data_IF_493115076473
#
_entry.id   IF_493115076473
#
_cell.length_a   1.000
_cell.length_b   1.000
_cell.length_c   1.000
_cell.angle_alpha   90.00
_cell.angle_beta   90.00
_cell.angle_gamma   90.00
#
_symmetry.space_group_name_H-M   'P 1'
#
loop_
_entity.id
_entity.type
_entity.pdbx_description
1 polymer ?
#
# COMPACT_ATOMS: atom_id res chain seq x y z
N UNK A 1 -18.45 9.78 9.77
CA UNK A 1 -17.17 9.42 8.75
C UNK A 1 -17.40 8.57 7.42
N UNK A 2 -18.73 8.07 6.77
CA UNK A 2 -19.35 7.98 6.03
C UNK A 2 -19.58 9.01 4.57
N UNK A 3 -19.79 9.95 5.20
CA UNK A 3 -20.05 11.39 4.90
C UNK A 3 -19.29 11.62 3.60
N UNK A 4 -17.93 11.50 4.33
CA UNK A 4 -16.67 11.78 3.39
C UNK A 4 -16.64 10.89 1.87
N UNK A 5 -17.11 9.67 1.77
CA UNK A 5 -17.23 9.24 1.01
C UNK A 5 -18.30 9.42 0.07
N UNK A 6 -19.83 9.75 1.08
CA UNK A 6 -20.93 9.97 0.29
C UNK A 6 -20.80 11.98 -0.67
N UNK A 7 -19.95 12.73 -0.51
CA UNK A 7 -18.96 14.02 -0.59
C UNK A 7 -18.21 13.86 -1.81
N UNK A 8 -17.71 12.27 -1.77
CA UNK A 8 -16.84 12.52 -2.98
C UNK A 8 -17.55 12.66 -4.14
N UNK A 9 -17.26 13.40 -5.69
CA UNK A 9 -17.68 13.06 -6.63
C UNK A 9 -16.24 12.29 -7.33
N UNK A 10 -17.16 11.28 -8.17
CA UNK A 10 -16.18 9.98 -9.09
C UNK A 10 -15.84 10.53 -10.00
N UNK A 11 -16.31 11.48 -10.89
CA UNK A 11 -16.86 11.87 -12.25
C UNK A 11 -15.37 12.63 -12.49
N UNK A 12 -14.93 13.89 -11.06
CA UNK A 12 -14.30 14.96 -11.54
C UNK A 12 -13.01 14.81 -10.11
N UNK A 13 -13.14 13.13 -9.37
CA UNK A 13 -12.14 13.09 -8.09
C UNK A 13 -11.97 14.36 -7.15
N UNK A 14 -13.36 15.03 -6.95
CA UNK A 14 -13.53 16.06 -6.00
C UNK A 14 -14.10 15.75 -5.02
N UNK A 15 -13.27 16.21 -3.59
CA UNK A 15 -14.16 15.88 -2.24
C UNK A 15 -14.29 17.02 -1.86
N UNK A 16 -15.95 17.27 -1.62
CA UNK A 16 -16.59 18.11 -1.38
C UNK A 16 -16.69 18.71 0.09
N UNK A 17 -16.28 19.71 0.84
CA UNK A 17 -15.91 19.64 1.88
C UNK A 17 -16.68 21.23 2.86
N UNK A 18 -16.95 21.76 3.64
CA UNK A 18 -17.63 23.02 3.87
C UNK A 18 -16.40 24.12 3.93
N UNK A 19 -15.07 23.74 4.12
CA UNK A 19 -14.10 24.34 3.99
C UNK A 19 -13.55 25.12 2.01
N UNK A 20 -14.21 24.59 1.66
CA UNK A 20 -14.65 24.34 -0.41
C UNK A 20 -13.63 22.85 -0.90
N UNK A 21 -14.34 22.84 -1.70
CA UNK A 21 -14.08 21.38 -3.10
C UNK A 21 -12.10 20.90 -2.62
N UNK A 22 -12.04 19.99 -2.65
CA UNK A 22 -10.60 19.44 -2.55
C UNK A 22 -10.94 18.84 -3.89
N UNK A 23 -10.21 18.73 -5.02
CA UNK A 23 -9.63 18.20 -6.33
C UNK A 23 -8.48 17.34 -5.44
N UNK A 24 -8.81 16.06 -5.58
CA UNK A 24 -7.81 14.61 -5.41
C UNK A 24 -7.28 13.99 -6.39
N UNK A 25 -5.96 14.90 -6.68
CA UNK A 25 -4.99 14.30 -7.79
C UNK A 25 -4.04 13.46 -7.45
N UNK A 26 -3.19 12.61 -8.50
CA UNK A 26 -2.15 11.72 -8.10
C UNK A 26 -0.86 12.65 -7.18
N UNK A 27 -0.77 13.59 -7.85
CA UNK A 27 0.28 14.75 -7.05
C UNK A 27 -0.49 15.29 -5.61
N UNK A 28 -1.69 15.61 -5.25
CA UNK A 28 -2.20 15.42 -3.92
C UNK A 28 -1.70 14.32 -2.87
N UNK A 29 -1.89 13.31 -3.58
CA UNK A 29 -1.98 12.00 -2.91
C UNK A 29 -0.47 11.87 -2.62
N UNK A 30 0.56 11.91 -3.51
CA UNK A 30 2.09 12.09 -3.18
C UNK A 30 2.67 13.11 -2.46
N UNK A 31 2.10 14.55 -2.29
CA UNK A 31 2.53 14.91 -1.28
C UNK A 31 2.09 14.60 0.15
N UNK A 32 0.70 14.29 0.21
CA UNK A 32 -0.16 13.82 1.57
C UNK A 32 0.10 12.72 1.91
N UNK A 33 0.97 11.74 1.54
CA UNK A 33 1.63 10.82 1.77
C UNK A 33 3.09 10.50 1.66
N UNK A 34 3.77 11.40 1.31
CA UNK A 34 5.35 11.46 1.15
C UNK A 34 5.72 10.62 0.15
N UNK A 35 4.96 10.34 -1.31
CA UNK A 35 5.41 9.59 -2.03
C UNK A 35 5.70 10.36 -3.90
N UNK A 36 6.21 10.20 -4.41
CA UNK A 36 6.39 10.61 -5.96
C UNK A 36 5.37 10.52 -6.53
N UNK A 37 4.71 11.32 -7.45
CA UNK A 37 3.52 11.87 -7.72
C UNK A 37 3.71 11.57 -9.14
N UNK A 38 4.97 10.90 -9.73
CA UNK A 38 5.51 10.51 -11.43
C UNK A 38 6.10 9.06 -11.00
N UNK A 39 5.82 8.66 -12.35
CA UNK A 39 6.90 7.06 -12.36
C UNK A 39 6.17 6.13 -13.46
N UNK A 40 6.49 4.90 -13.80
CA UNK A 40 6.07 3.84 -14.66
C UNK A 40 4.14 3.15 -14.15
N UNK A 41 3.40 2.92 -15.22
CA UNK A 41 2.23 2.57 -14.86
C UNK A 41 2.32 1.49 -13.96
N UNK A 42 1.70 0.76 -12.84
CA UNK A 42 1.64 -0.41 -12.11
C UNK A 42 1.48 -1.60 -13.21
N UNK A 43 1.91 -2.58 -13.86
CA UNK A 43 1.48 -3.76 -14.20
C UNK A 43 0.65 -4.41 -14.44
N UNK A 44 -0.26 -5.02 -15.32
CA UNK A 44 -1.49 -5.44 -15.14
C UNK A 44 -1.66 -7.29 -15.14
N UNK A 45 -2.61 -7.27 -13.86
CA UNK A 45 -2.55 -9.16 -13.96
C UNK A 45 -3.18 -9.55 -14.78
N UNK A 46 -2.43 -10.26 -16.08
CA UNK A 46 -2.62 -11.20 -16.96
C UNK A 46 -3.01 -12.80 -16.20
N UNK A 47 -4.23 -13.20 -17.01
CA UNK A 47 -4.85 -13.90 -16.77
C UNK A 47 -4.42 -15.40 -17.42
N UNK A 48 -3.21 -15.01 -18.11
CA UNK A 48 -2.19 -16.29 -19.48
C UNK A 48 -1.09 -16.38 -18.82
N UNK A 49 -0.72 -15.38 -18.23
CA UNK A 49 0.95 -15.73 -18.02
C UNK A 49 1.55 -16.39 -16.65
N UNK A 50 2.16 -16.78 -17.03
CA UNK A 50 2.05 -18.07 -15.85
C UNK A 50 2.72 -18.21 -14.30
N UNK A 51 3.57 -16.72 -14.51
CA UNK A 51 4.00 -16.24 -13.26
C UNK A 51 3.80 -15.47 -12.30
N UNK A 52 2.36 -14.47 -13.43
CA UNK A 52 1.13 -13.71 -12.53
C UNK A 52 0.12 -14.96 -11.98
N UNK A 53 0.04 -15.53 -12.68
CA UNK A 53 -1.10 -16.76 -11.78
C UNK A 53 -0.31 -17.54 -10.34
N UNK A 54 1.07 -17.78 -10.95
CA UNK A 54 1.89 -18.42 -9.20
C UNK A 54 1.28 -17.29 -8.48
N UNK A 55 1.56 -15.86 -8.43
CA UNK A 55 1.70 -15.32 -7.37
C UNK A 55 0.22 -14.78 -7.37
N UNK A 56 -0.68 -14.90 -7.79
CA UNK A 56 -1.84 -14.73 -7.50
C UNK A 56 -2.63 -15.81 -6.98
N UNK A 57 -1.85 -17.07 -6.73
CA UNK A 57 -2.52 -18.24 -6.33
C UNK A 57 -0.97 -18.14 -5.08
N UNK A 58 -0.23 -17.89 -4.66
CA UNK A 58 0.42 -17.87 -3.51
C UNK A 58 -0.17 -16.99 -2.57
N UNK A 59 -0.55 -16.00 -3.08
CA UNK A 59 -0.68 -14.78 -2.12
C UNK A 59 -3.01 -14.48 -1.89
N UNK A 60 -3.06 -14.66 -2.74
CA UNK A 60 -5.18 -14.25 -2.71
C UNK A 60 -5.76 -14.61 -1.48
N UNK A 61 -5.41 -15.78 -0.79
CA UNK A 61 -5.63 -16.00 0.69
C UNK A 61 -5.22 -15.61 1.91
N UNK A 62 -4.29 -15.37 1.36
CA UNK A 62 -2.98 -14.48 2.91
C UNK A 62 -3.62 -13.48 3.50
N UNK A 63 -3.78 -13.48 4.65
CA UNK A 63 -4.33 -12.25 5.78
C UNK A 63 -3.48 -11.54 5.70
N UNK A 64 -3.71 -10.21 6.59
CA UNK A 64 -2.86 -8.78 7.18
C UNK A 64 -1.40 -9.84 8.39
N UNK A 65 -2.34 -10.72 9.39
CA UNK A 65 -0.85 -11.38 10.08
C UNK A 65 -0.23 -12.16 9.71
N UNK A 66 -0.85 -13.08 9.01
CA UNK A 66 0.24 -13.42 7.96
C UNK A 66 1.27 -13.03 7.14
N UNK A 67 0.72 -11.93 6.24
CA UNK A 67 1.81 -11.21 5.81
C UNK A 67 2.74 -10.31 6.49
N UNK A 68 2.48 -10.20 8.23
CA UNK A 68 3.28 -9.61 8.76
C UNK A 68 4.38 -10.10 9.56
N UNK A 69 3.68 -11.87 9.97
CA UNK A 69 4.52 -12.88 10.30
C UNK A 69 5.75 -13.10 9.17
N UNK A 70 5.03 -13.54 8.06
CA UNK A 70 6.26 -13.70 6.87
C UNK A 70 7.06 -12.80 6.79
N UNK A 71 6.99 -11.72 6.98
CA UNK A 71 7.46 -10.16 6.48
C UNK A 71 9.40 -10.32 7.33
N UNK A 72 8.89 -10.19 9.02
CA UNK A 72 9.54 -11.09 10.10
C UNK A 72 10.67 -12.41 9.73
N UNK A 73 9.68 -13.51 9.35
CA UNK A 73 10.33 -14.71 9.13
C UNK A 73 10.75 -15.41 7.45
N UNK A 74 10.96 -13.56 6.75
CA UNK A 74 11.48 -14.46 5.37
C UNK A 74 13.13 -14.30 5.88
N UNK A 75 13.14 -15.56 4.99
CA UNK A 75 14.79 -16.33 4.69
C UNK A 75 15.21 -14.81 3.87
N UNK A 76 16.70 -13.80 3.19
CA UNK A 76 17.30 -12.98 2.39
C UNK A 76 18.78 -13.25 1.97
N UNK A 77 18.68 -14.47 1.62
CA UNK A 77 19.63 -14.68 1.42
C UNK A 77 20.15 -15.10 0.07
N UNK A 78 19.22 -14.81 -0.59
CA UNK A 78 18.96 -15.10 -2.60
C UNK A 78 18.26 -14.26 -2.63
N UNK A 79 18.40 -13.69 -3.84
CA UNK A 79 17.38 -12.22 -4.72
C UNK A 79 15.98 -13.44 -4.58
N UNK A 80 15.65 -14.36 -4.90
CA UNK A 80 14.57 -14.95 -5.24
C UNK A 80 13.80 -14.91 -3.47
N UNK A 81 14.23 -14.92 -2.63
CA UNK A 81 13.93 -14.58 -0.81
C UNK A 81 14.05 -13.10 -1.00
N UNK A 82 14.65 -12.13 -1.43
CA UNK A 82 14.98 -11.02 -1.19
C UNK A 82 13.27 -10.59 -1.98
N UNK A 83 13.32 -10.80 -3.18
CA UNK A 83 11.98 -10.78 -4.17
C UNK A 83 10.77 -10.78 -2.95
N UNK A 84 10.78 -12.14 -3.13
CA UNK A 84 9.40 -12.39 -1.68
C UNK A 84 9.17 -12.08 -0.69
N UNK A 85 10.31 -11.17 0.04
CA UNK A 85 10.02 -10.39 1.23
C UNK A 85 9.29 -8.97 0.52
N UNK A 86 10.35 -8.29 -0.74
CA UNK A 86 9.59 -7.07 -1.45
C UNK A 86 8.02 -7.32 -1.86
N UNK A 87 7.79 -8.15 -1.84
CA UNK A 87 6.27 -8.50 -1.71
C UNK A 87 5.36 -8.38 -1.11
N UNK A 88 5.82 -9.38 -0.33
CA UNK A 88 5.61 -9.14 1.39
C UNK A 88 5.08 -7.71 1.98
N UNK A 89 6.34 -7.08 2.14
CA UNK A 89 6.30 -5.78 2.47
C UNK A 89 5.59 -4.75 1.77
N UNK A 90 5.50 -4.91 0.37
CA UNK A 90 4.33 -3.82 -0.30
C UNK A 90 3.62 -4.48 0.16
N UNK A 91 2.81 -5.38 0.06
CA UNK A 91 1.49 -5.75 0.74
C UNK A 91 0.89 -5.67 2.14
N UNK A 92 1.98 -5.57 2.60
CA UNK A 92 1.54 -4.98 4.26
C UNK A 92 1.55 -3.49 4.45
N UNK A 93 1.97 -2.55 3.54
CA UNK A 93 1.92 -1.33 3.11
C UNK A 93 1.07 -0.53 2.81
N UNK A 94 0.44 -1.40 1.49
CA UNK A 94 -0.75 -1.33 0.70
C UNK A 94 -2.16 -1.64 1.86
N UNK A 95 -1.99 -2.69 2.23
CA UNK A 95 -3.06 -3.36 3.21
C UNK A 95 -3.35 -2.03 4.01
N UNK A 96 -2.57 -1.86 4.97
CA UNK A 96 -2.19 -1.02 6.16
C UNK A 96 -2.48 0.68 5.64
N UNK A 97 -2.24 1.29 4.74
CA UNK A 97 -1.93 2.61 4.71
C UNK A 97 -2.38 3.31 3.36
N UNK A 98 -1.82 2.52 2.23
CA UNK A 98 -2.22 2.77 0.90
C UNK A 98 -3.35 2.71 0.26
N UNK A 99 -3.86 1.53 0.67
CA UNK A 99 -4.92 0.91 0.09
C UNK A 99 -5.65 0.15 0.97
N UNK A 100 -6.12 0.25 2.22
CA UNK A 100 -6.18 -0.45 3.12
C UNK A 100 -7.92 -0.70 2.67
N UNK A 101 -8.24 -1.86 3.15
CA UNK A 101 -9.49 -2.70 3.29
C UNK A 101 -10.20 -3.74 4.36
N UNK A 102 -11.28 -3.33 4.70
CA UNK A 102 -12.05 -3.90 5.49
C UNK A 102 -11.86 -5.80 5.72
N UNK A 103 -11.74 -6.27 4.44
CA UNK A 103 -11.22 -7.23 4.25
C UNK A 103 -10.21 -8.38 4.99
N UNK A 104 -10.58 -9.38 5.52
CA UNK A 104 -9.25 -10.37 6.43
C UNK A 104 -8.27 -10.75 5.10
N UNK A 105 -8.19 -10.81 4.37
CA UNK A 105 -7.35 -11.28 3.36
C UNK A 105 -7.26 -10.13 2.29
N UNK A 106 -6.04 -10.23 1.34
CA UNK A 106 -5.69 -9.66 0.41
C UNK A 106 -6.47 -9.18 -0.83
N UNK A 107 -7.10 -7.84 -0.90
CA UNK A 107 -8.00 -8.25 -2.38
C UNK A 107 -7.59 -7.92 -3.51
N UNK A 108 -7.96 -8.83 -4.37
CA UNK A 108 -7.16 -8.51 -5.97
C UNK A 108 -6.44 -7.13 -6.46
N UNK A 109 -6.95 -6.53 -6.07
CA UNK A 109 -6.28 -5.03 -5.97
C UNK A 109 -5.09 -4.79 -5.41
N UNK A 110 -4.54 -5.58 -4.68
CA UNK A 110 -3.21 -5.54 -4.24
C UNK A 110 -2.11 -6.51 -4.70
N UNK A 111 -2.53 -7.22 -5.77
CA UNK A 111 -1.96 -8.26 -6.55
C UNK A 111 -0.74 -7.21 -7.70
N UNK A 112 -1.27 -6.58 -8.42
CA UNK A 112 -0.70 -5.38 -9.62
C UNK A 112 0.34 -5.47 -9.27
N UNK A 113 0.98 -4.27 -7.72
CA UNK A 113 1.92 -4.12 -7.49
C UNK A 113 3.06 -4.73 -7.26
N UNK A 114 2.75 -5.94 -7.05
CA UNK A 114 3.45 -7.08 -6.45
C UNK A 114 4.16 -7.89 -7.73
N UNK A 115 4.07 -7.84 -8.68
CA UNK A 115 4.14 -8.73 -9.60
C UNK A 115 5.62 -8.26 -10.33
N UNK A 116 6.15 -7.09 -10.37
CA UNK A 116 7.54 -7.02 -10.55
C UNK A 116 7.72 -5.81 -9.15
N UNK A 117 9.15 -6.40 -8.09
CA UNK A 117 9.43 -6.12 -7.08
C UNK A 117 10.76 -5.52 -7.20
N UNK A 118 11.30 -5.69 -8.55
CA UNK A 118 12.82 -5.65 -8.44
C UNK A 118 13.05 -3.93 -8.48
N UNK A 119 12.66 -3.02 -8.65
CA UNK A 119 12.27 -1.36 -8.23
C UNK A 119 11.31 -1.08 -8.51
N UNK A 120 10.79 -0.66 -7.38
CA UNK A 120 9.12 -0.73 -6.75
C UNK A 120 9.39 0.83 -6.61
N UNK A 121 9.72 1.39 -6.34
CA UNK A 121 10.51 3.05 -6.40
C UNK A 121 9.85 3.49 -8.09
N UNK A 122 9.97 2.79 -8.89
CA UNK A 122 9.79 3.42 -10.64
C UNK A 122 8.79 3.38 -11.05
N UNK A 123 7.85 2.78 -9.85
CA UNK A 123 6.05 3.17 -10.14
C UNK A 123 5.38 4.14 -9.85
N UNK A 124 4.39 4.56 -10.57
CA UNK A 124 3.32 5.66 -10.37
C UNK A 124 2.28 5.28 -9.16
N UNK A 125 2.88 5.17 -8.22
CA UNK A 125 2.27 4.81 -7.08
C UNK A 125 0.71 5.73 -6.41
N UNK A 126 0.84 6.95 -6.46
CA UNK A 126 -0.11 8.21 -6.76
C UNK A 126 -1.18 7.20 -7.54
N UNK A 127 -1.07 6.99 -8.45
CA UNK A 127 -2.04 6.90 -9.20
C UNK A 127 -2.85 5.67 -9.27
N UNK A 128 -1.86 4.59 -8.81
CA UNK A 128 -2.56 3.74 -8.25
C UNK A 128 -3.61 3.71 -7.01
N UNK A 129 -3.05 4.49 -6.19
CA UNK A 129 -4.06 4.65 -5.07
C UNK A 129 -5.29 5.64 -5.51
N UNK A 130 -5.26 6.47 -6.09
CA UNK A 130 -6.41 7.12 -6.93
C UNK A 130 -7.21 6.24 -7.60
N UNK A 131 -6.94 5.37 -8.88
CA UNK A 131 -7.75 4.79 -9.18
C UNK A 131 -8.19 3.40 -8.45
N UNK A 132 -7.52 2.88 -7.15
CA UNK A 132 -8.09 2.31 -6.50
C UNK A 132 -9.03 2.90 -5.04
N UNK A 133 -8.79 4.12 -4.91
CA UNK A 133 -9.83 5.22 -4.25
C UNK A 133 -11.20 4.77 -5.23
N UNK A 134 -10.99 5.56 -6.31
CA UNK A 134 -12.29 5.89 -7.24
C UNK A 134 -13.41 4.67 -7.27
N UNK A 135 -12.52 3.47 -7.93
CA UNK A 135 -13.18 2.18 -7.37
C UNK A 135 -13.85 2.05 -6.26
N UNK A 136 -13.00 1.90 -5.52
CA UNK A 136 -13.95 1.69 -4.21
C UNK A 136 -14.86 2.54 -3.53
N UNK A 137 -15.35 3.86 -4.01
CA UNK A 137 -16.14 4.53 -3.40
C UNK A 137 -17.75 4.89 -4.45
N UNK A 138 -17.03 4.41 -6.02
CA UNK A 138 -18.09 4.22 -7.01
C UNK A 138 -18.71 3.01 -6.58
N UNK A 139 -18.22 1.90 -5.94
CA UNK A 139 -18.76 0.52 -5.49
C UNK A 139 -19.50 0.74 -3.86
N UNK A 140 -19.01 1.49 -3.45
CA UNK A 140 -19.66 2.32 -1.76
C UNK A 140 -20.90 3.19 -2.83
N UNK A 141 -21.20 4.14 -3.24
CA UNK A 141 -22.04 4.78 -3.67
C UNK A 141 -23.38 4.65 -4.73
N UNK A 142 -23.01 3.61 -6.06
CA UNK A 142 -23.41 2.77 -6.65
C UNK A 142 -24.64 1.64 -6.06
N UNK A 143 -23.50 0.88 -5.24
CA UNK A 143 -24.00 -0.43 -4.60
C UNK A 143 -24.88 0.09 -3.07
N UNK A 144 -25.14 1.19 -2.76
CA UNK A 144 -25.34 2.28 -1.37
C UNK A 144 -25.06 1.09 -0.55
N UNK A 145 -23.39 0.57 -0.52
CA UNK A 145 -23.14 -0.27 1.02
C UNK A 145 -23.03 0.36 2.26
N UNK A 146 -23.33 -0.28 3.16
CA UNK A 146 -22.77 0.47 4.29
C UNK A 146 -21.97 0.89 4.95
N UNK A 147 -20.77 0.35 4.21
CA UNK A 147 -19.23 0.48 4.94
C UNK A 147 -18.68 0.61 3.62
N UNK A 148 -17.39 2.07 3.49
CA UNK A 148 -16.56 2.43 2.58
C UNK A 148 -14.97 1.66 2.92
N UNK A 149 -15.06 0.66 3.80
CA UNK A 149 -13.93 -0.15 4.17
C UNK A 149 -12.99 1.23 4.65
N UNK A 150 -11.65 0.70 4.31
CA UNK A 150 -10.53 1.63 4.50
C UNK A 150 -9.77 2.62 3.94
N UNK A 151 -11.18 2.80 2.68
CA UNK A 151 -11.14 4.17 2.14
C UNK A 151 -11.42 5.53 3.25
N UNK A 152 -12.01 5.27 3.65
CA UNK A 152 -12.35 6.36 4.97
C UNK A 152 -11.04 6.56 5.34
N UNK A 153 -9.68 5.76 5.76
CA UNK A 153 -8.55 6.22 6.14
C UNK A 153 -7.68 7.54 5.47
N UNK A 154 -7.98 6.91 3.54
CA UNK A 154 -7.41 7.60 3.33
C UNK A 154 -7.97 9.07 2.47
N UNK A 155 -8.87 9.05 2.66
CA UNK A 155 -9.86 10.24 2.25
C UNK A 155 -9.63 11.03 3.54
N UNK A 156 -10.03 10.91 5.09
CA UNK A 156 -9.41 11.52 6.37
C UNK A 156 -7.94 11.75 5.95
N UNK A 157 -7.04 11.43 5.47
CA UNK A 157 -5.91 12.14 5.73
C UNK A 157 -5.67 12.79 4.02
N UNK A 158 -6.29 12.69 3.53
CA UNK A 158 -6.32 14.11 2.29
C UNK A 158 -7.45 15.16 2.59
N UNK A 159 -8.42 14.90 3.77
CA UNK A 159 -9.45 15.79 4.07
C UNK A 159 -8.36 17.14 5.10
N UNK A 160 -7.40 16.43 5.77
CA UNK A 160 -6.50 16.73 7.06
C UNK A 160 -5.14 17.01 6.82
N UNK A 161 -4.77 16.28 5.51
CA UNK A 161 -3.37 16.68 4.82
C UNK A 161 -2.96 17.72 5.05
N UNK A 162 -1.93 18.13 5.26
CA UNK A 162 -1.90 19.81 5.60
C UNK A 162 -1.74 20.54 4.06
N UNK A 163 -2.73 21.46 4.29
CA UNK A 163 -3.29 22.34 3.63
C UNK A 163 -2.37 23.61 3.53
N UNK A 164 -1.50 23.30 4.57
CA UNK A 164 -0.64 25.30 4.33
C UNK A 164 1.06 24.58 4.98
N UNK A 165 1.18 23.12 5.86
CA UNK A 165 2.30 22.73 6.65
C UNK A 165 3.28 21.18 6.14
N UNK A 166 3.28 20.70 4.52
CA UNK A 166 3.86 19.78 4.15
C UNK A 166 4.80 21.23 3.35
N UNK A 167 6.16 21.12 4.53
CA UNK A 167 7.36 21.12 4.24
C UNK A 167 7.18 19.24 3.54
N UNK A 168 7.41 19.19 2.04
CA UNK A 168 7.77 17.34 1.84
C UNK A 168 9.08 17.55 2.65
N UNK A 169 8.84 16.47 3.75
CA UNK A 169 10.05 15.47 3.34
C UNK A 169 10.44 14.89 2.42
N UNK A 170 11.47 14.52 2.58
CA UNK A 170 12.22 13.55 1.15
C UNK A 170 10.87 12.02 1.35
N UNK A 171 10.62 11.97 -0.15
CA UNK A 171 9.33 10.83 -0.32
C UNK A 171 9.91 9.64 0.63
N UNK A 172 9.26 8.90 1.59
CA UNK A 172 9.73 7.91 2.04
C UNK A 172 10.07 6.83 1.59
N UNK A 173 9.15 6.57 0.17
CA UNK A 173 9.57 5.70 -0.88
C UNK A 173 10.86 5.88 -1.13
N UNK A 174 11.76 7.26 -1.54
CA UNK A 174 12.55 6.73 -1.30
C UNK A 174 13.60 6.43 -1.32
N UNK A 175 13.31 5.62 0.47
CA UNK A 175 13.94 4.47 0.83
C UNK A 175 13.32 2.99 0.25
N UNK A 176 12.33 3.03 -0.54
CA UNK A 176 12.33 2.02 -1.37
C UNK A 176 13.17 1.59 -2.45
N UNK A 177 14.59 1.66 -2.03
CA UNK A 177 15.86 0.83 -2.80
C UNK A 177 15.82 -0.26 -2.71
N UNK A 178 15.77 -1.35 -3.41
CA UNK A 178 16.23 -2.62 -3.31
C UNK A 178 17.63 -2.95 -2.32
N UNK A 179 18.70 -1.99 -2.00
CA UNK A 179 19.26 -2.04 -1.20
C UNK A 179 18.91 -1.52 0.46
N UNK A 180 17.89 -0.17 0.82
CA UNK A 180 16.93 0.21 2.13
C UNK A 180 15.81 -0.87 2.34
N UNK A 181 15.55 -1.24 1.10
CA UNK A 181 14.47 -2.71 2.27
C UNK A 181 15.46 -3.77 2.34
N UNK A 182 16.88 -4.21 1.55
CA UNK A 182 17.14 -5.37 2.18
C UNK A 182 18.01 -4.67 3.61
N UNK A 183 18.37 -3.30 3.46
CA UNK A 183 19.06 -2.93 5.10
C UNK A 183 17.96 -3.19 6.02
N UNK A 184 17.08 -2.75 5.67
CA UNK A 184 15.93 -2.53 6.53
C UNK A 184 15.23 -4.08 7.08
N UNK A 185 15.59 -5.36 6.54
CA UNK A 185 15.28 -6.74 6.52
C UNK A 185 16.64 -7.19 7.48
N UNK A 186 17.70 -6.46 7.25
CA UNK A 186 18.72 -7.02 8.32
C UNK A 186 18.78 -6.50 9.26
N UNK A 187 18.06 -5.38 9.64
CA UNK A 187 17.81 -4.56 10.82
C UNK A 187 16.70 -5.17 11.48
N UNK A 188 15.84 -5.75 10.86
CA UNK A 188 14.51 -6.26 11.13
C UNK A 188 15.07 -7.93 12.14
N UNK A 189 15.40 -8.62 11.43
CA UNK A 189 16.34 -10.16 11.66
C UNK A 189 17.30 -9.59 12.60
N UNK A 190 17.86 -8.53 12.76
CA UNK A 190 19.12 -8.82 14.17
C UNK A 190 18.38 -7.99 15.20
N UNK A 191 17.08 -7.74 15.31
CA UNK A 191 16.91 -6.94 16.69
C UNK A 191 15.85 -8.86 16.89
N UNK A 192 14.68 -9.24 16.02
CA UNK A 192 14.41 -10.32 16.11
C UNK A 192 15.52 -12.04 16.60
N UNK A 193 16.81 -11.67 16.37
CA UNK A 193 17.96 -12.37 17.08
C UNK A 193 18.59 -11.56 17.99
N UNK A 194 18.51 -10.73 18.74
CA UNK A 194 18.54 -10.31 19.77
C UNK A 194 17.41 -10.51 20.70
N UNK A 195 16.09 -10.45 20.07
CA UNK A 195 15.59 -10.77 21.26
C UNK A 195 15.15 -12.35 21.66
N UNK A 196 15.62 -12.99 20.69
CA UNK A 196 15.55 -14.62 20.71
C UNK A 196 16.86 -14.97 21.94
N UNK A 197 18.05 -14.52 21.70
CA UNK A 197 19.05 -14.17 22.91
C UNK A 197 18.53 -13.96 23.96
N UNK A 198 18.13 -12.66 24.83
CA UNK A 198 17.66 -12.59 25.75
C UNK A 198 16.35 -13.48 26.00
N UNK A 199 15.84 -14.22 24.90
CA UNK A 199 15.15 -15.11 25.41
C UNK A 199 15.63 -16.26 26.64
N UNK A 200 16.58 -16.42 25.17
CA UNK A 200 17.45 -17.90 26.04
C UNK A 200 18.68 -17.58 27.29
N UNK A 201 18.66 -16.22 28.00
CA UNK A 201 19.26 -15.93 29.06
C UNK A 201 18.66 -15.89 30.54
N UNK A 202 17.23 -16.14 29.93
CA UNK A 202 16.22 -16.39 31.20
C UNK A 202 16.09 -17.87 31.93
N UNK A 203 16.62 -18.59 31.31
CA UNK A 203 16.01 -20.51 31.46
C UNK A 203 17.62 -20.52 32.42
#
# INVERSE_FOLDING_TARGET
>A
MLQLAKAYDVDTDTLMVDAGNIHISAELIGSVFGIPSHGEPIPELQKTNPSHLAIKAEFQKKTTSQLREFVFACPMETEQQRMRFRRYFILVVLKMFLNPTSQQTISPWHLPPILDVSNPRRFHWPYHILKWLRDAISKFQDENRETCGGCMFVLLRLKHGPLHACRVPEPWIVEWTTNELDKKADYVISQLIKEMQLAVHIE
#
